data_IF_913665555518
#
_entry.id   IF_913665555518
#
_cell.length_a   1.000
_cell.length_b   1.000
_cell.length_c   1.000
_cell.angle_alpha   90.00
_cell.angle_beta   90.00
_cell.angle_gamma   90.00
#
_symmetry.space_group_name_H-M   'P 1'
#
loop_
_entity.id
_entity.type
_entity.pdbx_description
1 polymer ?
#
# COMPACT_ATOMS: atom_id res chain seq x y z
N UNK A 1 7.63 6.43 29.52
CA UNK A 1 8.03 6.95 27.97
C UNK A 1 6.86 7.23 27.33
N UNK A 2 7.23 8.64 26.31
CA UNK A 2 6.01 9.48 25.66
C UNK A 2 5.89 9.77 24.50
N UNK A 3 5.16 9.43 23.68
CA UNK A 3 5.37 9.29 22.09
C UNK A 3 4.58 11.03 22.11
N UNK A 4 5.40 11.95 21.55
CA UNK A 4 4.40 13.10 20.55
C UNK A 4 4.40 12.90 19.15
N UNK A 5 3.30 13.38 18.58
CA UNK A 5 2.52 12.95 17.41
C UNK A 5 2.47 14.87 17.08
N UNK A 6 3.38 15.54 16.29
CA UNK A 6 3.15 17.08 15.68
C UNK A 6 2.20 16.83 14.83
N UNK A 7 1.10 17.30 14.86
CA UNK A 7 -0.02 17.29 13.34
C UNK A 7 0.14 18.80 12.73
N UNK A 8 0.46 18.94 11.63
CA UNK A 8 0.68 19.93 10.30
C UNK A 8 -0.16 19.94 9.53
N UNK A 9 -0.85 20.84 9.44
CA UNK A 9 -1.58 20.98 7.81
C UNK A 9 -0.98 21.78 7.02
N UNK A 10 -0.35 21.66 6.03
CA UNK A 10 0.67 21.95 5.11
C UNK A 10 -0.18 22.06 3.53
N UNK A 11 -1.34 22.27 3.67
CA UNK A 11 -2.41 22.00 2.52
C UNK A 11 -2.68 23.06 1.45
N UNK A 12 -2.32 24.14 2.57
CA UNK A 12 -2.53 25.65 1.99
C UNK A 12 -4.19 25.93 1.36
N UNK A 13 -4.98 25.21 1.95
CA UNK A 13 -6.07 25.58 1.51
C UNK A 13 -6.79 26.35 2.49
N UNK A 14 -7.37 27.36 1.97
CA UNK A 14 -8.57 28.53 2.91
C UNK A 14 -9.27 27.78 3.40
N UNK A 15 -9.54 28.35 4.27
CA UNK A 15 -10.92 27.70 5.47
C UNK A 15 -12.08 27.22 4.23
N UNK A 16 -12.37 28.04 3.77
CA UNK A 16 -13.72 27.96 2.44
C UNK A 16 -13.66 26.64 1.97
N UNK A 17 -12.21 25.73 0.88
CA UNK A 17 -11.87 25.48 0.32
C UNK A 17 -12.26 23.49 0.70
N UNK A 18 -11.58 23.60 2.36
CA UNK A 18 -11.88 22.50 3.33
C UNK A 18 -11.26 22.21 4.10
N UNK A 19 -11.54 21.53 5.15
CA UNK A 19 -10.75 21.58 6.54
C UNK A 19 -10.44 20.18 6.77
N UNK A 20 -9.01 20.07 6.95
CA UNK A 20 -8.39 18.78 7.72
C UNK A 20 -9.18 17.72 8.74
N UNK A 21 -9.49 17.22 8.84
CA UNK A 21 -9.91 16.68 10.29
C UNK A 21 -9.60 15.46 10.56
N UNK A 22 -9.10 15.11 11.49
CA UNK A 22 -8.52 13.59 12.19
C UNK A 22 -9.44 13.00 13.21
N UNK A 23 -10.32 11.91 12.82
CA UNK A 23 -10.23 10.61 14.16
C UNK A 23 -9.10 9.72 14.59
N UNK A 24 -9.03 8.91 15.82
CA UNK A 24 -8.39 8.24 16.22
C UNK A 24 -8.77 7.41 17.38
N UNK A 25 -8.29 6.46 17.36
CA UNK A 25 -8.39 5.20 18.34
C UNK A 25 -6.80 4.67 18.50
N UNK A 26 -7.11 4.20 19.95
CA UNK A 26 -5.85 2.78 20.19
C UNK A 26 -6.63 1.64 20.55
N UNK A 27 -5.76 0.34 20.63
CA UNK A 27 -6.43 -0.96 21.24
C UNK A 27 -7.68 -0.97 20.74
N UNK A 28 -7.99 -1.42 19.88
CA UNK A 28 -9.24 -1.96 18.90
C UNK A 28 -9.07 -3.05 19.66
N UNK A 29 -10.72 -3.31 19.84
CA UNK A 29 -11.13 -4.67 20.07
C UNK A 29 -11.04 -4.73 21.65
N UNK A 30 -10.14 -4.38 21.94
CA UNK A 30 -9.86 -4.84 23.35
C UNK A 30 -10.98 -3.85 24.35
N UNK A 31 -11.90 -4.77 25.20
CA UNK A 31 -12.71 -3.60 25.77
C UNK A 31 -12.22 -2.78 27.19
N UNK A 32 -11.25 -3.74 27.16
CA UNK A 32 -10.63 -3.05 28.73
C UNK A 32 -9.64 -1.86 28.34
N UNK A 33 -9.09 -1.83 27.38
CA UNK A 33 -8.28 -0.87 26.83
C UNK A 33 -8.08 0.30 25.99
N UNK A 34 -9.38 0.09 25.26
CA UNK A 34 -10.01 1.06 23.80
C UNK A 34 -10.32 2.21 24.24
N UNK A 35 -9.77 2.96 23.67
CA UNK A 35 -9.88 4.54 23.83
C UNK A 35 -9.30 5.73 22.64
N UNK A 36 -10.27 6.60 22.32
CA UNK A 36 -10.26 7.50 21.30
C UNK A 36 -9.66 8.71 21.79
N UNK A 37 -9.40 9.26 20.34
CA UNK A 37 -8.91 10.49 20.46
C UNK A 37 -9.57 11.52 21.30
N UNK A 38 -8.93 12.52 22.28
CA UNK A 38 -9.82 13.74 22.49
C UNK A 38 -9.73 14.91 22.06
N UNK A 39 -10.38 15.89 21.75
CA UNK A 39 -10.32 17.32 21.98
C UNK A 39 -8.82 17.80 22.61
N UNK A 40 -7.70 18.19 21.72
CA UNK A 40 -6.88 18.44 22.75
C UNK A 40 -5.80 17.00 22.48
N UNK A 41 -5.90 16.41 21.65
CA UNK A 41 -4.97 15.10 21.88
C UNK A 41 -4.48 14.09 22.53
N UNK A 42 -5.40 13.59 23.68
CA UNK A 42 -4.79 12.45 24.56
C UNK A 42 -5.98 11.51 24.12
N UNK A 43 -5.35 10.42 24.45
CA UNK A 43 -6.54 9.40 24.68
C UNK A 43 -7.19 8.73 25.41
N UNK A 44 -8.78 9.09 25.46
CA UNK A 44 -9.85 8.52 26.87
C UNK A 44 -10.31 7.77 26.23
N UNK A 45 -11.08 7.04 27.44
CA UNK A 45 -12.29 6.32 26.78
C UNK A 45 -13.64 6.67 26.14
N UNK A 46 -14.34 6.53 25.14
CA UNK A 46 -14.90 7.39 24.72
C UNK A 46 -16.32 7.56 25.64
N UNK A 47 -16.86 8.80 25.51
CA UNK A 47 -18.09 9.79 26.12
C UNK A 47 -19.14 8.74 25.63
N UNK A 48 -19.19 8.56 24.78
CA UNK A 48 -20.25 7.97 23.97
C UNK A 48 -19.79 6.39 23.22
N UNK A 49 -19.96 5.72 23.61
CA UNK A 49 -19.36 4.43 23.86
C UNK A 49 -19.46 3.79 21.90
N UNK A 50 -20.82 4.46 21.44
CA UNK A 50 -21.09 4.03 20.00
C UNK A 50 -20.52 5.02 18.98
N UNK A 51 -19.73 6.05 19.37
CA UNK A 51 -19.61 7.03 18.70
C UNK A 51 -17.77 7.43 18.37
N UNK A 52 -17.26 7.42 17.76
CA UNK A 52 -15.48 8.38 16.95
C UNK A 52 -16.02 9.61 16.54
N UNK A 53 -15.91 10.66 17.48
CA UNK A 53 -15.82 11.80 16.66
C UNK A 53 -14.38 12.12 15.62
N UNK A 54 -15.00 13.21 14.70
CA UNK A 54 -13.87 13.52 14.02
C UNK A 54 -13.21 15.11 15.00
N UNK A 55 -11.91 15.85 15.35
CA UNK A 55 -11.96 16.75 15.32
C UNK A 55 -11.06 17.74 14.34
N UNK A 56 -11.31 19.18 14.62
CA UNK A 56 -10.73 19.57 13.54
C UNK A 56 -8.77 19.44 13.73
N UNK A 57 -8.09 19.66 12.87
CA UNK A 57 -6.63 19.24 12.97
C UNK A 57 -6.05 20.67 13.64
N UNK A 58 -6.49 21.92 13.42
CA UNK A 58 -5.82 22.88 14.60
C UNK A 58 -6.17 22.37 16.25
N UNK A 59 -7.88 21.72 16.28
CA UNK A 59 -8.21 21.28 18.11
C UNK A 59 -7.41 20.14 18.69
N UNK A 60 -6.14 19.52 17.66
CA UNK A 60 -5.51 18.08 17.99
C UNK A 60 -4.15 18.37 17.65
N UNK A 61 -3.48 19.46 17.32
CA UNK A 61 -2.33 19.74 16.14
C UNK A 61 -0.74 19.06 17.54
N UNK A 62 -1.28 18.71 18.53
CA UNK A 62 -0.47 17.83 19.03
C UNK A 62 -0.78 16.62 19.61
N UNK A 63 -0.86 15.13 19.65
CA UNK A 63 -1.24 14.27 20.07
C UNK A 63 -0.21 12.68 21.02
N UNK A 64 -0.65 12.80 22.08
CA UNK A 64 0.39 12.72 22.65
C UNK A 64 0.03 10.70 23.29
N UNK A 65 1.01 9.79 23.06
CA UNK A 65 0.75 8.78 23.55
C UNK A 65 1.68 7.98 24.55
N UNK A 66 1.22 8.05 25.77
CA UNK A 66 1.51 7.83 27.06
C UNK A 66 1.87 6.52 27.69
N UNK A 67 1.27 5.55 27.03
CA UNK A 67 0.38 4.12 27.61
C UNK A 67 0.61 2.97 26.95
N UNK A 68 0.87 1.87 27.04
CA UNK A 68 1.19 0.29 26.07
C UNK A 68 -0.58 0.82 25.24
N UNK A 69 0.04 -0.06 24.05
CA UNK A 69 -1.01 -0.48 23.18
C UNK A 69 -0.47 -1.45 22.60
N UNK A 70 -1.97 -2.26 21.40
CA UNK A 70 -2.04 -3.43 20.88
C UNK A 70 -0.84 -3.16 19.67
N UNK A 71 -0.29 -1.67 19.45
CA UNK A 71 0.41 -1.61 18.04
C UNK A 71 -0.39 -1.50 16.71
N UNK A 72 -1.73 -1.84 16.93
CA UNK A 72 -2.60 -1.27 15.33
C UNK A 72 -3.53 -0.45 16.06
N UNK A 73 -3.14 0.85 16.10
CA UNK A 73 -3.49 2.07 16.46
C UNK A 73 -3.14 2.60 15.66
N UNK A 74 -4.41 3.83 14.72
CA UNK A 74 -4.88 4.48 13.71
C UNK A 74 -5.46 5.91 14.39
N UNK A 75 -4.47 7.07 13.48
CA UNK A 75 -5.46 8.23 13.03
C UNK A 75 -5.56 8.24 11.66
N UNK A 76 -6.99 8.40 11.70
CA UNK A 76 -7.85 8.51 10.66
C UNK A 76 -8.36 9.82 9.84
N UNK A 77 -7.13 10.77 8.84
CA UNK A 77 -7.37 12.24 8.22
C UNK A 77 -8.63 12.03 7.34
N UNK A 78 -9.58 13.47 7.08
CA UNK A 78 -9.90 13.41 6.13
C UNK A 78 -10.30 14.59 5.37
N UNK A 79 -10.15 15.18 4.54
CA UNK A 79 -10.47 16.73 3.91
C UNK A 79 -12.40 16.49 3.61
N UNK A 80 -12.80 17.31 4.39
CA UNK A 80 -13.95 17.36 4.12
C UNK A 80 -14.59 19.65 4.22
N UNK A 81 -15.47 19.72 3.33
CA UNK A 81 -15.64 21.21 3.94
C UNK A 81 -16.71 21.55 4.75
N UNK A 82 -17.19 20.42 5.92
CA UNK A 82 -17.82 20.12 7.00
C UNK A 82 -17.42 18.92 8.04
N UNK A 83 -17.50 19.28 9.22
CA UNK A 83 -17.20 18.25 10.27
C UNK A 83 -17.98 16.75 9.42
N UNK A 84 -17.26 15.98 9.47
CA UNK A 84 -17.64 14.91 9.19
C UNK A 84 -18.47 13.67 10.15
N UNK A 85 -19.55 13.15 9.70
CA UNK A 85 -19.91 12.37 10.91
C UNK A 85 -19.17 11.55 11.51
N UNK A 86 -20.18 11.33 12.82
CA UNK A 86 -18.85 10.22 13.79
C UNK A 86 -18.88 8.71 12.99
N UNK A 87 -17.54 8.41 13.61
CA UNK A 87 -17.63 6.76 12.88
C UNK A 87 -18.44 5.43 14.26
N UNK A 88 -19.54 5.19 14.19
CA UNK A 88 -19.88 3.70 14.68
C UNK A 88 -18.74 3.18 14.89
N UNK A 89 -19.11 2.81 16.31
CA UNK A 89 -18.06 2.05 17.38
C UNK A 89 -19.37 0.81 17.66
N UNK A 90 -18.56 -0.73 16.76
CA UNK A 90 -19.09 -1.64 17.02
C UNK A 90 -17.88 -2.50 17.92
N UNK A 91 -18.20 -3.44 19.03
CA UNK A 91 -17.39 -4.38 19.96
C UNK A 91 -15.80 -3.60 20.15
N UNK A 92 -16.06 -2.27 20.19
CA UNK A 92 -14.30 -1.25 20.72
C UNK A 92 -13.71 -1.07 19.40
N UNK A 93 -14.56 -1.44 18.07
CA UNK A 93 -13.84 -1.31 17.16
C UNK A 93 -14.50 -0.19 15.99
N UNK A 94 -14.00 0.90 15.59
CA UNK A 94 -14.39 1.88 14.60
C UNK A 94 -14.66 0.99 13.42
N UNK A 95 -16.12 1.27 12.82
CA UNK A 95 -16.26 1.10 11.48
C UNK A 95 -15.58 1.86 10.72
N UNK A 96 -14.41 0.98 10.28
CA UNK A 96 -13.71 2.39 9.59
C UNK A 96 -14.61 2.95 8.64
N UNK A 97 -13.81 4.00 7.12
CA UNK A 97 -14.41 4.14 6.05
C UNK A 97 -14.29 3.09 5.21
N UNK A 98 -14.78 2.61 4.33
CA UNK A 98 -15.03 1.74 3.12
C UNK A 98 -13.60 1.91 2.34
N UNK A 99 -13.02 0.62 1.75
CA UNK A 99 -11.48 1.31 1.06
C UNK A 99 -12.42 1.97 -0.44
N UNK A 100 -11.63 2.33 -1.46
CA UNK A 100 -11.65 3.15 -2.67
C UNK A 100 -11.63 2.21 -4.16
N UNK A 101 -12.36 1.98 -4.89
CA UNK A 101 -13.83 3.27 -4.72
C UNK A 101 -15.07 2.20 -4.57
N UNK A 102 -16.39 2.73 -4.08
CA UNK A 102 -17.70 2.60 -4.62
C UNK A 102 -18.23 2.15 -5.25
N UNK A 103 -18.79 0.90 -5.53
CA UNK A 103 -19.78 0.27 -6.48
C UNK A 103 -20.79 1.07 -6.57
N UNK A 104 -21.22 1.44 -5.02
CA UNK A 104 -22.75 1.83 -4.80
C UNK A 104 -22.45 3.23 -4.12
N UNK A 105 -23.55 3.97 -3.72
CA UNK A 105 -23.34 4.68 -2.48
C UNK A 105 -23.22 4.00 -1.64
N UNK A 106 -22.23 4.21 -0.60
CA UNK A 106 -22.34 2.97 0.81
C UNK A 106 -23.73 3.26 1.96
N UNK A 107 -23.95 2.39 2.58
CA UNK A 107 -25.40 2.11 3.34
C UNK A 107 -24.75 3.94 4.41
N UNK A 108 -25.93 3.90 5.10
CA UNK A 108 -25.98 4.69 6.10
C UNK A 108 -24.59 4.87 7.13
N UNK A 109 -23.55 4.26 7.30
CA UNK A 109 -22.28 4.70 8.31
C UNK A 109 -21.44 4.74 7.73
N UNK A 110 -20.99 5.09 6.36
CA UNK A 110 -19.40 4.41 6.15
C UNK A 110 -18.88 5.18 4.89
N UNK A 111 -19.29 6.37 4.64
CA UNK A 111 -19.44 7.20 3.59
C UNK A 111 -18.23 7.84 3.99
N UNK A 112 -17.20 8.40 3.39
CA UNK A 112 -16.38 9.28 3.63
C UNK A 112 -16.76 10.58 3.34
N UNK A 113 -16.36 11.49 4.20
CA UNK A 113 -17.06 12.93 4.01
C UNK A 113 -16.16 13.74 2.87
N UNK A 114 -15.03 12.95 2.25
CA UNK A 114 -14.08 13.69 1.45
C UNK A 114 -13.05 12.11 1.34
N UNK A 115 -11.60 12.72 0.77
CA UNK A 115 -10.06 12.11 0.13
C UNK A 115 -9.74 12.02 1.76
N UNK A 116 -9.56 10.73 2.10
CA UNK A 116 -8.87 10.09 3.79
C UNK A 116 -7.46 9.35 3.37
N UNK A 117 -7.03 9.28 4.39
CA UNK A 117 -5.95 8.63 4.54
C UNK A 117 -5.51 8.19 6.01
N UNK A 118 -4.79 6.87 5.89
CA UNK A 118 -4.35 6.80 7.83
C UNK A 118 -2.74 6.83 8.07
N UNK A 119 -2.38 7.01 9.42
CA UNK A 119 -1.83 6.88 9.67
C UNK A 119 -1.19 5.66 10.97
N UNK A 120 -0.99 4.60 10.76
CA UNK A 120 -0.93 3.91 11.05
C UNK A 120 0.57 3.79 12.54
N UNK A 121 0.28 3.36 13.30
CA UNK A 121 1.15 3.89 14.84
C UNK A 121 1.01 2.56 16.06
N UNK A 122 1.69 2.86 16.90
CA UNK A 122 1.45 2.58 18.30
C UNK A 122 2.83 2.11 19.37
N UNK A 123 2.74 2.43 20.88
CA UNK A 123 3.84 2.48 21.37
C UNK A 123 4.77 1.29 21.47
N UNK A 124 5.76 1.38 20.91
CA UNK A 124 6.88 0.66 20.96
C UNK A 124 6.60 -0.55 19.80
N UNK A 125 5.71 0.28 18.83
CA UNK A 125 5.27 -0.50 17.31
C UNK A 125 6.37 0.14 16.27
N UNK A 126 6.27 -0.04 14.92
CA UNK A 126 6.91 0.45 13.59
C UNK A 126 5.43 1.56 13.21
N UNK A 127 5.70 2.73 12.59
CA UNK A 127 4.87 3.61 12.29
C UNK A 127 4.72 3.68 10.92
N UNK A 128 3.85 4.06 10.27
CA UNK A 128 3.59 3.55 8.52
C UNK A 128 2.35 4.97 8.13
N UNK A 129 2.84 5.08 6.77
CA UNK A 129 1.33 5.68 6.31
C UNK A 129 1.66 4.54 5.02
N UNK A 130 -0.29 4.19 4.63
CA UNK A 130 0.30 3.10 3.71
C UNK A 130 -0.80 3.57 2.25
N UNK A 131 -0.63 2.69 1.51
CA UNK A 131 -1.05 2.96 0.15
C UNK A 131 -2.11 1.70 -0.92
N UNK A 132 -2.15 0.93 0.58
CA UNK A 132 -2.45 -0.70 0.41
C UNK A 132 -3.93 -1.00 -0.14
N UNK A 133 -4.63 0.13 0.95
CA UNK A 133 -6.48 0.41 0.18
C UNK A 133 -6.75 1.29 -0.65
N UNK A 134 -5.37 2.09 -1.71
CA UNK A 134 -5.71 3.28 -2.08
C UNK A 134 -5.00 4.37 -1.65
N UNK A 135 -4.51 5.38 -2.26
CA UNK A 135 -4.31 6.57 -1.78
C UNK A 135 -4.73 7.95 -1.76
N UNK A 136 -5.43 8.13 -0.61
CA UNK A 136 -6.32 9.49 -0.53
C UNK A 136 -5.51 10.80 -0.24
N UNK A 137 -4.71 10.75 0.71
CA UNK A 137 -4.13 12.09 1.04
C UNK A 137 -2.55 12.07 1.10
N UNK A 138 -1.52 13.25 0.86
CA UNK A 138 -0.18 13.21 0.57
C UNK A 138 0.40 13.71 2.19
N UNK A 139 0.12 12.45 2.73
CA UNK A 139 0.62 12.27 4.20
C UNK A 139 1.84 11.99 4.11
N UNK A 140 2.56 12.40 5.23
CA UNK A 140 4.25 12.16 5.57
C UNK A 140 4.65 12.16 7.24
N UNK A 141 5.53 11.95 7.23
CA UNK A 141 5.92 12.06 8.35
C UNK A 141 7.02 11.83 8.89
N UNK A 142 7.92 11.99 9.84
CA UNK A 142 9.34 12.13 10.18
C UNK A 142 9.35 11.39 11.39
N UNK A 143 10.49 10.59 11.59
CA UNK A 143 10.91 9.62 12.99
C UNK A 143 12.44 9.87 13.56
N UNK A 144 12.94 9.94 14.72
CA UNK A 144 14.01 9.71 14.82
C UNK A 144 14.61 8.26 15.16
N UNK A 145 15.73 7.68 14.52
CA UNK A 145 15.97 5.98 14.80
C UNK A 145 17.02 6.52 16.30
N UNK A 146 16.12 5.21 16.82
CA UNK A 146 17.07 5.46 18.45
C UNK A 146 18.16 4.99 19.05
N UNK A 147 18.40 4.21 17.62
CA UNK A 147 19.57 3.54 17.54
C UNK A 147 21.04 4.59 16.83
N UNK A 148 20.41 5.41 16.08
CA UNK A 148 21.48 6.31 15.46
C UNK A 148 21.29 7.61 15.65
N UNK A 149 20.14 8.04 16.43
CA UNK A 149 19.72 9.43 16.74
C UNK A 149 19.44 10.13 14.99
N UNK A 150 19.56 9.76 13.92
CA UNK A 150 19.11 9.70 13.45
C UNK A 150 17.44 10.54 12.74
N UNK A 151 17.37 11.49 12.05
CA UNK A 151 15.75 11.57 12.07
C UNK A 151 15.75 11.32 10.59
N UNK A 152 14.73 10.24 9.99
CA UNK A 152 14.29 10.18 8.94
C UNK A 152 12.73 10.44 8.58
N UNK A 153 12.51 10.28 6.79
CA UNK A 153 11.42 10.40 6.87
C UNK A 153 10.61 9.61 5.75
N UNK A 154 9.22 9.40 5.47
CA UNK A 154 8.64 9.03 5.03
C UNK A 154 7.31 9.19 4.63
N UNK A 155 6.88 8.90 3.77
CA UNK A 155 5.51 9.24 2.63
C UNK A 155 6.19 10.59 1.77
N UNK A 156 4.91 10.97 1.42
CA UNK A 156 5.51 11.94 0.18
C UNK A 156 6.11 13.05 0.76
N UNK A 157 6.83 13.38 -0.55
CA UNK A 157 7.80 14.09 -0.69
C UNK A 157 7.32 15.47 -0.43
N UNK A 158 7.81 16.27 0.22
CA UNK A 158 7.24 17.24 1.00
C UNK A 158 7.12 18.31 0.00
N UNK A 159 7.62 18.82 -1.21
CA UNK A 159 7.22 19.54 -2.11
C UNK A 159 6.07 19.70 -2.89
N UNK A 160 5.62 17.89 -3.03
CA UNK A 160 4.80 17.37 -3.88
C UNK A 160 3.28 18.08 -3.64
N UNK A 161 2.33 18.41 -4.32
CA UNK A 161 1.01 18.99 -4.35
C UNK A 161 0.10 17.69 -4.59
N UNK A 162 -1.40 17.33 -3.91
CA UNK A 162 -2.27 16.39 -4.22
C UNK A 162 -2.31 16.47 -6.04
N UNK A 163 -2.77 17.97 -6.44
CA UNK A 163 -3.10 18.10 -7.84
C UNK A 163 -1.76 17.69 -8.73
N UNK A 164 -0.28 17.87 -8.21
CA UNK A 164 0.82 17.25 -9.13
C UNK A 164 0.47 15.53 -8.80
N UNK A 165 0.38 15.33 -7.91
CA UNK A 165 -0.33 13.54 -7.85
C UNK A 165 -0.71 12.92 -9.05
N UNK A 166 -1.93 13.07 -9.38
CA UNK A 166 -3.39 13.38 -9.67
C UNK A 166 -2.62 13.37 -11.42
N UNK A 167 -2.10 14.68 -11.67
CA UNK A 167 -1.40 14.84 -12.88
C UNK A 167 -0.49 13.76 -13.55
N UNK A 168 0.43 13.63 -12.54
CA UNK A 168 1.46 12.71 -12.42
C UNK A 168 0.99 11.52 -12.74
N UNK A 169 0.20 10.74 -12.04
CA UNK A 169 -0.75 9.52 -12.73
C UNK A 169 -0.98 9.16 -14.14
N UNK A 170 -2.06 10.33 -13.82
CA UNK A 170 -1.97 10.53 -15.57
C UNK A 170 -1.43 9.87 -16.39
N UNK A 171 -0.29 10.94 -16.42
CA UNK A 171 1.23 11.32 -17.56
C UNK A 171 1.58 9.29 -17.29
N UNK A 172 1.95 9.22 -16.40
CA UNK A 172 2.39 7.92 -15.90
C UNK A 172 2.07 6.65 -16.73
N UNK A 173 1.02 6.59 -16.28
CA UNK A 173 0.19 5.16 -17.38
C UNK A 173 0.32 5.32 -18.60
N UNK A 174 -0.12 6.75 -19.26
CA UNK A 174 0.01 6.69 -21.05
C UNK A 174 1.28 6.64 -20.99
N UNK A 175 2.51 6.88 -20.35
CA UNK A 175 4.22 6.48 -20.81
C UNK A 175 4.58 5.14 -20.14
N UNK A 176 3.98 4.69 -19.50
CA UNK A 176 4.20 3.06 -19.47
C UNK A 176 3.94 2.68 -20.77
N UNK A 177 2.37 3.26 -20.72
CA UNK A 177 1.75 2.15 -22.22
C UNK A 177 2.46 2.11 -23.05
N UNK A 178 3.45 3.59 -23.37
CA UNK A 178 4.18 2.90 -24.98
C UNK A 178 5.32 2.03 -24.64
N UNK A 179 5.03 1.52 -23.68
CA UNK A 179 6.40 0.12 -23.19
C UNK A 179 5.87 -1.17 -23.25
N UNK A 180 4.74 -1.09 -22.57
CA UNK A 180 3.49 -2.14 -22.30
C UNK A 180 2.64 -1.43 -22.32
N UNK A 181 1.29 -2.24 -23.64
CA UNK A 181 0.24 -1.32 -23.69
C UNK A 181 -1.41 -1.76 -22.83
N UNK A 182 -0.71 -2.95 -21.80
CA UNK A 182 -1.76 -2.90 -20.85
C UNK A 182 -1.85 -2.18 -19.66
N UNK A 183 -0.57 -1.59 -19.70
CA UNK A 183 -0.02 -0.26 -18.49
C UNK A 183 -1.19 0.73 -18.60
N UNK A 184 -2.00 0.95 -19.70
CA UNK A 184 -3.25 2.01 -19.79
C UNK A 184 -4.15 1.23 -19.00
N UNK A 185 -4.68 0.09 -18.87
CA UNK A 185 -5.88 -0.30 -17.66
C UNK A 185 -5.55 0.22 -16.57
N UNK A 186 -4.38 0.72 -16.06
CA UNK A 186 -4.57 1.05 -14.24
C UNK A 186 -5.17 2.95 -14.42
N UNK A 187 -5.20 3.50 -15.88
CA UNK A 187 -5.79 4.68 -16.17
C UNK A 187 -7.14 4.91 -14.84
N UNK A 188 -7.89 4.17 -14.84
CA UNK A 188 -9.28 4.13 -14.13
C UNK A 188 -8.83 4.02 -12.69
N UNK A 189 -7.87 4.08 -12.43
CA UNK A 189 -7.90 3.66 -11.04
C UNK A 189 -7.47 5.80 -10.46
N UNK A 190 -7.45 6.26 -10.93
CA UNK A 190 -7.67 8.37 -10.38
C UNK A 190 -9.15 8.04 -10.60
N UNK A 191 -9.21 8.21 -9.27
CA UNK A 191 -11.25 8.20 -9.07
C UNK A 191 -11.13 9.44 -9.00
N UNK A 192 -12.09 9.56 -9.98
CA UNK A 192 -12.64 11.42 -9.91
C UNK A 192 -13.74 11.21 -10.51
N UNK A 193 -14.36 10.23 -10.68
CA UNK A 193 -15.78 10.25 -11.54
C UNK A 193 -16.62 8.93 -11.35
N UNK A 194 -18.06 8.89 -11.11
CA UNK A 194 -18.14 7.83 -10.59
C UNK A 194 -18.09 6.64 -11.36
N UNK A 195 -18.21 5.41 -10.97
CA UNK A 195 -17.62 4.08 -11.76
C UNK A 195 -18.74 3.96 -12.27
N UNK A 196 -18.46 3.04 -13.53
CA UNK A 196 -19.43 3.09 -15.28
C UNK A 196 -20.23 2.22 -14.19
N UNK A 197 -21.73 2.65 -14.73
CA UNK A 197 -22.81 1.93 -14.08
C UNK A 197 -23.41 2.41 -13.07
N UNK A 198 -22.92 3.83 -12.22
CA UNK A 198 -23.17 4.27 -10.71
C UNK A 198 -23.28 5.51 -11.41
N UNK A 199 -24.09 6.32 -10.27
CA UNK A 199 -24.64 8.13 -10.31
C UNK A 199 -23.89 8.01 -8.95
N UNK A 200 -23.39 7.72 -8.33
CA UNK A 200 -22.52 8.14 -6.98
C UNK A 200 -21.13 8.91 -7.08
N UNK A 201 -21.06 10.18 -7.19
CA UNK A 201 -19.99 10.82 -7.23
C UNK A 201 -19.45 11.00 -5.59
N UNK A 202 -18.02 10.78 -5.45
CA UNK A 202 -17.59 10.81 -4.31
C UNK A 202 -17.06 12.31 -4.09
N UNK A 203 -17.56 12.66 -2.42
CA UNK A 203 -16.96 14.39 -2.31
C UNK A 203 -15.53 14.50 -2.64
N UNK A 204 -16.03 15.27 -4.00
CA UNK A 204 -14.75 15.90 -4.34
C UNK A 204 -14.39 17.06 -3.52
N UNK A 205 -12.94 17.76 -3.11
CA UNK A 205 -12.82 18.80 -2.88
C UNK A 205 -12.06 19.89 -3.95
N UNK A 206 -12.52 20.78 -4.21
CA UNK A 206 -12.32 21.68 -5.40
C UNK A 206 -11.88 20.64 -6.99
N UNK A 207 -11.35 20.59 -7.27
CA UNK A 207 -11.04 19.52 -8.96
C UNK A 207 -10.34 18.68 -8.52
N UNK A 208 -9.77 18.75 -7.39
CA UNK A 208 -9.39 17.29 -7.45
C UNK A 208 -9.45 15.74 -7.39
N UNK A 209 -8.92 15.09 -7.58
CA UNK A 209 -9.26 13.98 -7.44
C UNK A 209 -9.27 12.79 -6.19
N UNK A 210 -10.42 12.01 -6.26
CA UNK A 210 -10.94 11.65 -4.73
C UNK A 210 -9.90 10.83 -4.05
N UNK A 211 -9.60 9.69 -5.11
CA UNK A 211 -8.19 8.92 -4.42
C UNK A 211 -7.83 8.34 -5.88
N UNK A 212 -6.22 7.72 -5.58
CA UNK A 212 -5.66 6.67 -6.66
C UNK A 212 -6.49 5.29 -5.94
N UNK A 213 -7.12 4.50 -6.57
CA UNK A 213 -7.93 3.44 -6.17
C UNK A 213 -6.58 2.42 -6.06
N UNK A 214 -6.65 1.12 -5.35
CA UNK A 214 -5.70 -0.12 -5.63
C UNK A 214 -6.55 -0.73 -6.80
N UNK A 215 -6.09 -1.37 -7.22
CA UNK A 215 -6.71 -2.21 -8.32
C UNK A 215 -7.55 -3.54 -8.03
N UNK A 216 -7.41 -3.99 -6.55
CA UNK A 216 -8.35 -5.06 -6.06
C UNK A 216 -9.26 -4.37 -5.31
N UNK A 217 -9.59 -3.24 -5.22
CA UNK A 217 -10.79 -2.56 -4.49
C UNK A 217 -11.61 -2.24 -5.71
N UNK A 218 -11.05 -1.38 -6.64
CA UNK A 218 -11.23 -1.09 -7.98
C UNK A 218 -12.22 -2.61 -8.85
N UNK A 219 -11.58 -3.70 -8.73
CA UNK A 219 -12.12 -4.85 -9.40
C UNK A 219 -13.37 -5.42 -8.16
N UNK A 220 -12.88 -5.44 -6.79
CA UNK A 220 -13.91 -5.82 -6.35
C UNK A 220 -15.22 -5.22 -6.47
N UNK A 221 -15.25 -3.85 -6.55
CA UNK A 221 -16.33 -2.94 -6.47
C UNK A 221 -17.23 -3.24 -7.95
N UNK A 222 -16.63 -3.43 -9.25
CA UNK A 222 -16.85 -3.74 -10.88
C UNK A 222 -17.53 -4.89 -10.91
N UNK A 223 -16.78 -6.26 -9.47
CA UNK A 223 -17.33 -7.85 -9.80
C UNK A 223 -17.94 -8.18 -8.66
N UNK A 224 -18.75 -7.27 -8.18
CA UNK A 224 -19.32 -7.81 -6.76
C UNK A 224 -18.53 -8.43 -5.59
N UNK A 225 -17.48 -7.93 -5.17
CA UNK A 225 -16.77 -8.38 -4.43
C UNK A 225 -15.87 -10.07 -5.51
N UNK A 226 -15.79 -9.85 -6.57
CA UNK A 226 -15.28 -11.06 -7.02
C UNK A 226 -16.18 -12.22 -6.89
N UNK A 227 -17.42 -11.90 -6.78
CA UNK A 227 -18.80 -12.84 -7.19
C UNK A 227 -19.36 -12.94 -8.30
N UNK A 228 -19.53 -12.12 -8.55
CA UNK A 228 -19.75 -11.43 -10.48
C UNK A 228 -19.08 -11.57 -11.90
N UNK A 229 -19.22 -11.28 -12.74
CA UNK A 229 -18.46 -11.08 -13.36
C UNK A 229 -18.59 -10.03 -14.04
N UNK A 230 -17.31 -9.23 -14.44
CA UNK A 230 -16.50 -8.03 -14.99
C UNK A 230 -16.33 -7.95 -16.94
N UNK A 231 -16.47 -7.11 -17.61
CA UNK A 231 -15.49 -7.01 -18.71
C UNK A 231 -14.17 -6.03 -18.12
N UNK A 232 -13.76 -5.59 -17.59
CA UNK A 232 -12.38 -4.71 -16.77
C UNK A 232 -11.66 -5.61 -17.31
N UNK A 233 -10.66 -4.65 -18.41
CA UNK A 233 -9.35 -5.50 -18.52
C UNK A 233 -8.43 -5.99 -17.46
N UNK A 234 -8.71 -4.91 -16.06
CA UNK A 234 -7.75 -5.36 -15.01
C UNK A 234 -7.76 -7.14 -14.34
N UNK A 235 -9.19 -7.42 -15.09
CA UNK A 235 -9.67 -9.22 -14.49
C UNK A 235 -8.95 -10.12 -15.28
N UNK A 236 -8.06 -9.34 -16.32
CA UNK A 236 -7.64 -10.78 -16.90
C UNK A 236 -5.94 -10.34 -17.40
N UNK A 237 -5.23 -9.34 -16.08
CA UNK A 237 -4.12 -8.60 -16.40
C UNK A 237 -2.89 -9.41 -16.49
N UNK A 238 -3.19 -10.09 -15.45
CA UNK A 238 -2.03 -11.50 -15.14
C UNK A 238 -2.03 -12.44 -15.76
N UNK A 239 -2.96 -13.21 -16.48
CA UNK A 239 -3.22 -14.05 -16.98
C UNK A 239 -2.04 -14.82 -17.55
N UNK A 240 -1.46 -14.13 -18.89
CA UNK A 240 -0.31 -14.59 -19.79
C UNK A 240 1.13 -14.37 -18.54
N UNK A 241 1.28 -13.54 -17.66
CA UNK A 241 2.53 -13.82 -16.83
C UNK A 241 2.85 -15.05 -16.02
N UNK A 242 1.43 -15.49 -15.55
CA UNK A 242 1.28 -16.44 -14.52
C UNK A 242 1.35 -17.69 -15.49
N UNK A 243 0.10 -17.62 -17.18
CA UNK A 243 0.94 -18.72 -17.68
C UNK A 243 2.38 -19.01 -18.17
N UNK A 244 3.08 -18.27 -17.81
CA UNK A 244 4.71 -18.16 -18.15
C UNK A 244 5.11 -18.90 -17.24
N UNK A 245 4.76 -18.15 -15.97
CA UNK A 245 5.18 -18.26 -14.95
C UNK A 245 5.08 -19.85 -13.99
N UNK A 246 4.56 -20.20 -14.68
CA UNK A 246 3.91 -21.68 -14.23
C UNK A 246 3.86 -22.75 -15.31
N UNK A 247 4.80 -22.24 -16.45
CA UNK A 247 4.91 -23.31 -17.60
C UNK A 247 5.64 -24.73 -16.58
N UNK A 248 5.08 -25.99 -17.04
CA UNK A 248 6.00 -27.14 -17.08
C UNK A 248 7.38 -27.01 -17.27
N UNK A 249 7.87 -27.54 -16.41
CA UNK A 249 9.26 -28.00 -16.13
C UNK A 249 10.13 -26.80 -15.90
N UNK A 250 9.40 -25.50 -15.43
CA UNK A 250 9.79 -24.37 -14.71
C UNK A 250 10.68 -24.80 -13.65
N UNK A 251 11.66 -23.56 -12.83
CA UNK A 251 12.37 -24.00 -11.30
C UNK A 251 12.37 -23.10 -11.42
N UNK A 252 12.01 -22.79 -9.82
CA UNK A 252 12.28 -21.66 -8.73
C UNK A 252 13.20 -22.19 -7.47
N UNK A 253 13.88 -21.57 -7.08
CA UNK A 253 14.69 -21.55 -5.42
C UNK A 253 14.92 -20.73 -4.85
N UNK A 254 14.11 -20.28 -3.71
CA UNK A 254 14.06 -19.73 -3.07
C UNK A 254 14.77 -19.31 -1.66
N UNK A 255 15.15 -18.63 -0.81
CA UNK A 255 16.02 -18.47 0.04
C UNK A 255 14.48 -17.79 1.30
N UNK A 256 14.27 -18.46 2.25
CA UNK A 256 13.34 -17.61 3.72
C UNK A 256 13.91 -17.54 5.05
N UNK A 257 15.30 -17.37 4.38
CA UNK A 257 16.13 -17.02 5.99
C UNK A 257 16.48 -15.25 5.78
N UNK A 258 15.98 -14.81 7.57
CA UNK A 258 16.02 -13.28 7.58
C UNK A 258 17.64 -13.64 7.14
N UNK A 259 18.03 -12.15 7.11
CA UNK A 259 19.61 -11.77 6.85
C UNK A 259 20.38 -11.11 8.00
N UNK A 260 21.11 -11.60 9.19
CA UNK A 260 22.07 -13.12 8.62
C UNK A 260 21.40 -14.07 9.06
N UNK A 261 21.23 -15.07 8.59
CA UNK A 261 20.99 -16.85 8.93
C UNK A 261 20.80 -17.61 8.06
N UNK A 262 20.96 -19.21 8.97
CA UNK A 262 21.43 -20.25 8.09
C UNK A 262 20.36 -20.06 6.71
N UNK A 263 20.57 -20.35 5.49
CA UNK A 263 20.02 -20.28 4.21
C UNK A 263 18.45 -22.03 4.25
N UNK A 264 16.91 -21.22 4.63
CA UNK A 264 16.48 -21.74 4.53
C UNK A 264 15.85 -21.69 3.12
N UNK A 265 16.34 -23.16 2.14
CA UNK A 265 16.39 -22.78 0.55
C UNK A 265 15.06 -23.90 0.44
N UNK A 266 13.91 -23.38 -0.47
CA UNK A 266 12.91 -24.36 -1.23
C UNK A 266 12.89 -24.42 -2.00
N UNK A 267 13.00 -25.49 -2.91
CA UNK A 267 13.18 -25.27 -4.72
C UNK A 267 12.60 -26.33 -5.32
N UNK A 268 11.92 -26.31 -6.25
CA UNK A 268 10.77 -27.05 -6.69
C UNK A 268 10.69 -26.95 -8.11
N UNK A 269 10.00 -28.16 -9.00
CA UNK A 269 9.67 -27.94 -10.27
C UNK A 269 8.19 -27.91 -10.84
N UNK A 270 7.92 -26.61 -11.58
CA UNK A 270 6.26 -26.60 -11.98
C UNK A 270 5.98 -27.82 -12.71
N UNK A 271 4.49 -28.46 -12.35
CA UNK A 271 3.99 -29.66 -13.16
C UNK A 271 2.64 -29.83 -13.08
N UNK A 272 2.08 -30.30 -13.83
CA UNK A 272 0.40 -30.77 -13.61
C UNK A 272 0.15 -31.29 -12.24
N UNK A 273 -0.58 -30.89 -11.37
CA UNK A 273 -1.29 -31.65 -10.42
C UNK A 273 -2.53 -30.76 -10.05
N UNK A 274 -3.62 -31.96 -9.41
CA UNK A 274 -4.69 -31.54 -8.99
C UNK A 274 -4.74 -30.78 -7.59
N UNK A 275 -5.38 -29.70 -7.78
CA UNK A 275 -5.32 -29.14 -5.95
C UNK A 275 -6.53 -29.92 -5.15
N UNK A 276 -6.06 -30.80 -4.00
CA UNK A 276 -7.14 -31.35 -3.12
C UNK A 276 -7.63 -30.60 -2.52
N UNK A 277 -7.98 -29.71 -2.35
CA UNK A 277 -8.93 -28.92 -1.80
C UNK A 277 -10.17 -28.67 -2.68
N UNK A 278 -9.64 -28.39 -3.93
CA UNK A 278 -10.70 -27.37 -4.72
C UNK A 278 -11.05 -28.77 -6.12
N UNK A 279 -10.12 -29.80 -6.51
CA UNK A 279 -10.01 -30.59 -7.20
C UNK A 279 -9.86 -30.03 -8.64
N UNK A 280 -9.31 -28.87 -8.41
CA UNK A 280 -9.24 -27.98 -9.95
C UNK A 280 -7.49 -29.16 -10.21
N UNK A 281 -7.73 -29.49 -11.90
CA UNK A 281 -6.43 -29.76 -12.00
C UNK A 281 -5.59 -28.60 -12.92
N UNK A 282 -4.71 -28.34 -12.76
CA UNK A 282 -3.35 -26.90 -13.32
C UNK A 282 -2.04 -27.28 -12.91
N UNK A 283 -1.38 -26.39 -13.21
CA UNK A 283 -0.04 -26.69 -12.88
C UNK A 283 0.49 -25.90 -11.70
N UNK A 284 1.33 -26.94 -10.44
CA UNK A 284 1.73 -26.25 -9.46
C UNK A 284 3.53 -26.20 -9.23
N UNK A 285 3.59 -25.17 -8.46
CA UNK A 285 5.30 -25.64 -8.53
C UNK A 285 5.16 -26.74 -6.63
N UNK A 286 5.97 -27.65 -6.78
CA UNK A 286 6.04 -28.54 -5.83
C UNK A 286 7.51 -28.28 -5.01
N UNK A 287 7.66 -27.10 -3.64
CA UNK A 287 8.74 -26.68 -3.44
C UNK A 287 8.96 -27.65 -2.08
N UNK A 288 10.69 -27.54 -2.26
CA UNK A 288 10.87 -28.77 -0.80
C UNK A 288 12.20 -28.03 -0.81
N UNK A 289 12.36 -28.34 0.77
CA UNK A 289 13.84 -27.93 1.52
C UNK A 289 14.34 -29.22 2.03
N UNK A 290 14.20 -30.74 1.99
CA UNK A 290 14.15 -32.02 2.23
C UNK A 290 13.48 -32.26 3.53
N UNK A 291 13.17 -31.44 4.10
CA UNK A 291 11.82 -31.89 5.06
C UNK A 291 10.90 -31.32 4.94
N UNK A 292 10.43 -30.38 4.63
CA UNK A 292 9.18 -29.74 4.30
C UNK A 292 8.82 -30.02 3.19
N UNK A 293 7.10 -29.75 2.72
CA UNK A 293 7.32 -29.49 0.94
C UNK A 293 5.92 -28.48 1.10
N UNK A 294 5.63 -28.04 0.22
CA UNK A 294 4.44 -27.38 0.18
C UNK A 294 4.18 -27.18 -1.58
N UNK A 295 2.89 -27.48 -1.69
CA UNK A 295 2.52 -26.70 -3.36
C UNK A 295 1.88 -25.39 -3.49
N UNK A 296 2.31 -24.77 -4.35
CA UNK A 296 2.07 -22.95 -4.92
C UNK A 296 1.37 -23.70 -5.98
N UNK A 297 -0.16 -23.74 -6.28
CA UNK A 297 -0.62 -23.44 -7.55
C UNK A 297 -1.44 -22.38 -8.77
N UNK A 298 -1.24 -22.50 -9.63
CA UNK A 298 -1.65 -21.50 -10.67
C UNK A 298 -3.09 -21.51 -10.60
N UNK A 299 -3.68 -19.80 -10.51
CA UNK A 299 -4.73 -20.10 -10.52
C UNK A 299 -5.33 -19.89 -11.98
N UNK A 300 -7.04 -19.75 -12.09
CA UNK A 300 -8.11 -19.90 -13.22
C UNK A 300 -7.52 -18.44 -14.17
N UNK A 301 -7.67 -18.29 -15.38
CA UNK A 301 -7.68 -17.12 -15.61
C UNK A 301 -8.64 -16.23 -15.33
N UNK A 302 -8.68 -15.17 -15.62
CA UNK A 302 -9.64 -13.45 -15.39
C UNK A 302 -9.59 -13.75 -14.23
N UNK A 303 -10.74 -13.55 -13.26
CA UNK A 303 -10.85 -12.51 -11.40
C UNK A 303 -10.16 -12.96 -11.15
N UNK A 304 -9.94 -14.77 -10.96
CA UNK A 304 -8.98 -15.32 -9.62
C UNK A 304 -7.68 -15.20 -10.31
N UNK A 305 -7.20 -15.27 -11.52
CA UNK A 305 -5.56 -14.80 -11.48
C UNK A 305 -5.45 -13.32 -10.65
N UNK A 306 -6.09 -12.35 -11.42
CA UNK A 306 -6.52 -11.04 -10.55
C UNK A 306 -6.66 -10.54 -8.80
N UNK A 307 -7.22 -11.64 -8.21
CA UNK A 307 -7.66 -11.84 -6.66
C UNK A 307 -6.28 -12.24 -6.41
N UNK A 308 -5.61 -13.57 -6.89
CA UNK A 308 -4.12 -13.99 -6.93
C UNK A 308 -2.95 -13.02 -6.31
N UNK A 309 -2.91 -12.08 -7.23
CA UNK A 309 -1.97 -10.98 -7.36
C UNK A 309 -2.43 -10.01 -7.15
N UNK A 310 -3.52 -8.90 -7.31
CA UNK A 310 -4.08 -7.83 -6.85
C UNK A 310 -4.39 -7.98 -5.24
N UNK A 311 -5.68 -8.96 -4.58
CA UNK A 311 -5.55 -9.14 -3.48
C UNK A 311 -4.97 -10.24 -2.68
N UNK A 312 -3.74 -10.46 -2.63
CA UNK A 312 -3.29 -12.00 -2.55
C UNK A 312 -4.11 -13.06 -1.92
N UNK A 313 -5.31 -12.67 -2.38
CA UNK A 313 -5.94 -13.97 -2.16
C UNK A 313 -6.20 -15.74 -2.28
N UNK A 314 -5.12 -16.28 -1.94
CA UNK A 314 -4.36 -17.18 -2.57
C UNK A 314 -5.89 -18.92 -1.70
N UNK A 315 -7.03 -18.65 -1.00
CA UNK A 315 -7.54 -19.16 -0.81
C UNK A 315 -7.11 -20.32 -0.32
N UNK A 316 -7.84 -21.66 -1.32
CA UNK A 316 -7.14 -23.26 -1.45
C UNK A 316 -5.79 -23.11 -2.34
N UNK A 317 -5.64 -22.46 -3.37
CA UNK A 317 -4.26 -22.79 -3.53
C UNK A 317 -3.13 -22.62 -3.40
N UNK A 318 -3.08 -22.03 -2.17
CA UNK A 318 -1.91 -22.46 -0.90
C UNK A 318 -2.44 -23.57 0.27
N UNK A 319 -1.83 -24.01 1.06
CA UNK A 319 -1.90 -24.11 2.34
C UNK A 319 -2.45 -23.19 3.19
N UNK A 320 -3.65 -22.88 4.02
CA UNK A 320 -3.71 -22.04 4.88
C UNK A 320 -2.56 -22.07 5.96
N UNK A 321 -2.17 -20.86 6.11
CA UNK A 321 -0.87 -20.57 7.22
C UNK A 321 -0.12 -19.39 7.44
N UNK A 322 -0.64 -18.13 8.08
CA UNK A 322 -0.56 -17.05 7.72
C UNK A 322 0.85 -16.80 9.18
N UNK A 323 1.32 -18.21 9.50
CA UNK A 323 2.87 -18.58 10.34
C UNK A 323 3.18 -19.53 9.79
N UNK A 324 4.41 -19.12 9.11
CA UNK A 324 5.29 -20.33 8.74
C UNK A 324 5.55 -20.53 7.36
N UNK A 325 6.66 -21.28 6.54
CA UNK A 325 7.34 -21.20 5.52
C UNK A 325 6.43 -21.26 4.18
N UNK A 326 5.21 -21.62 4.36
CA UNK A 326 4.20 -21.57 3.74
C UNK A 326 3.41 -20.31 2.76
N UNK A 327 3.27 -19.58 3.98
CA UNK A 327 2.98 -18.29 3.34
C UNK A 327 4.05 -17.38 3.25
N UNK A 328 5.57 -17.34 3.90
CA UNK A 328 6.78 -16.68 3.31
C UNK A 328 6.82 -17.02 2.21
N UNK A 329 6.78 -17.97 1.49
CA UNK A 329 7.04 -18.72 -0.13
C UNK A 329 6.51 -17.58 -1.04
N UNK A 330 4.74 -17.95 -0.26
CA UNK A 330 3.89 -17.39 -1.50
C UNK A 330 3.68 -16.24 -1.07
N UNK A 331 4.52 -15.41 -0.20
CA UNK A 331 4.48 -13.62 -0.18
C UNK A 331 6.02 -13.28 -1.06
N UNK A 332 7.30 -14.29 -0.95
CA UNK A 332 8.39 -13.57 -1.71
C UNK A 332 7.79 -13.66 -3.32
N UNK A 333 6.87 -14.75 -3.82
CA UNK A 333 6.53 -15.10 -5.21
C UNK A 333 5.48 -14.25 -5.52
N UNK A 334 4.75 -13.79 -4.49
CA UNK A 334 4.09 -12.56 -5.17
C UNK A 334 5.06 -11.00 -5.02
N UNK A 335 5.36 -10.62 -4.14
CA UNK A 335 6.29 -9.38 -3.66
C UNK A 335 6.75 -8.96 -5.78
N UNK A 336 7.72 -10.79 -6.22
CA UNK A 336 8.21 -11.00 -6.89
C UNK A 336 7.35 -10.68 -8.06
N UNK A 337 5.58 -11.28 -8.24
CA UNK A 337 5.22 -10.62 -9.45
C UNK A 337 4.47 -8.86 -9.30
N UNK A 338 4.56 -8.70 -7.94
CA UNK A 338 4.12 -7.12 -8.07
C UNK A 338 5.26 -6.38 -8.58
N UNK A 339 6.54 -6.12 -8.34
CA UNK A 339 8.05 -5.88 -8.33
C UNK A 339 8.34 -6.20 -10.05
N UNK A 340 7.50 -6.93 -10.62
CA UNK A 340 7.74 -7.56 -12.13
C UNK A 340 9.06 -8.35 -12.80
N UNK A 341 9.72 -9.03 -11.53
CA UNK A 341 10.81 -9.63 -11.61
C UNK A 341 10.41 -11.08 -11.45
N UNK A 342 9.47 -11.67 -11.59
CA UNK A 342 8.88 -13.29 -11.15
C UNK A 342 9.38 -14.02 -11.98
N UNK A 343 9.43 -13.40 -13.65
CA UNK A 343 10.47 -14.66 -14.25
C UNK A 343 11.47 -14.40 -14.74
N UNK A 344 12.50 -13.16 -14.06
CA UNK A 344 13.88 -13.23 -13.84
C UNK A 344 14.42 -14.15 -12.87
N UNK A 345 13.98 -14.65 -11.84
CA UNK A 345 14.13 -15.94 -10.91
C UNK A 345 13.25 -17.30 -11.26
N UNK A 346 12.82 -17.37 -12.65
CA UNK A 346 12.55 -18.80 -13.09
C UNK A 346 13.41 -18.95 -13.87
N UNK A 347 14.27 -20.47 -13.71
CA UNK A 347 15.06 -21.45 -14.59
C UNK A 347 14.25 -21.94 -15.55
N UNK A 348 14.50 -22.18 -17.09
CA UNK A 348 13.49 -22.74 -17.99
C UNK A 348 14.14 -24.43 -17.83
N UNK A 349 13.36 -25.44 -18.45
CA UNK A 349 13.76 -27.08 -17.87
C UNK A 349 15.09 -27.18 -19.24
N UNK A 350 15.24 -26.21 -20.28
CA UNK A 350 16.77 -26.49 -20.99
C UNK A 350 17.70 -25.66 -20.58
N UNK A 351 17.83 -25.28 -18.91
CA UNK A 351 18.89 -24.18 -18.65
C UNK A 351 19.81 -25.59 -17.78
N UNK A 352 20.80 -25.44 -18.04
CA UNK A 352 22.18 -26.20 -17.26
C UNK A 352 21.85 -26.06 -15.97
N UNK A 353 22.22 -27.70 -14.76
CA UNK A 353 21.50 -27.44 -13.64
C UNK A 353 22.89 -27.46 -12.61
N UNK A 354 23.45 -26.41 -12.78
CA UNK A 354 24.05 -25.56 -12.01
C UNK A 354 23.38 -24.60 -11.10
N UNK A 355 22.71 -25.20 -9.90
CA UNK A 355 21.90 -24.02 -9.34
C UNK A 355 22.32 -23.73 -8.16
N UNK A 356 22.60 -22.73 -8.06
CA UNK A 356 23.05 -21.80 -7.75
C UNK A 356 21.72 -21.58 -6.01
N UNK A 357 21.69 -22.44 -5.46
CA UNK A 357 20.49 -22.08 -3.95
C UNK A 357 20.30 -20.91 -3.81
N UNK A 358 18.70 -20.86 -4.20
CA UNK A 358 18.69 -19.61 -3.97
C UNK A 358 18.40 -18.27 -5.19
N UNK A 359 18.56 -19.09 -5.95
CA UNK A 359 18.71 -18.08 -7.47
C UNK A 359 17.53 -17.43 -7.91
N UNK A 360 16.26 -17.36 -7.26
CA UNK A 360 15.06 -17.06 -7.35
C UNK A 360 15.12 -15.45 -6.34
N UNK A 361 15.55 -15.93 -5.39
CA UNK A 361 15.72 -14.54 -4.39
C UNK A 361 16.62 -13.89 -4.90
N UNK A 362 17.42 -14.28 -5.22
CA UNK A 362 18.83 -13.35 -5.81
C UNK A 362 18.33 -12.33 -6.72
N UNK A 363 17.57 -12.81 -7.95
CA UNK A 363 17.11 -12.15 -9.25
C UNK A 363 16.29 -11.69 -8.22
N UNK A 364 15.17 -11.83 -7.55
CA UNK A 364 13.72 -11.08 -6.90
C UNK A 364 14.44 -10.17 -6.33
N UNK A 365 14.86 -10.21 -5.25
CA UNK A 365 15.84 -8.65 -4.64
C UNK A 365 16.21 -8.21 -4.73
N UNK A 366 16.55 -8.23 -6.15
CA UNK A 366 17.53 -6.94 -6.90
C UNK A 366 16.56 -5.41 -7.29
N UNK A 367 16.27 -5.12 -6.34
CA UNK A 367 16.02 -3.55 -6.25
C UNK A 367 16.21 -2.83 -7.84
N UNK A 368 16.99 -2.89 -7.98
CA UNK A 368 17.81 -2.31 -9.36
C UNK A 368 16.84 -2.88 -10.92
N UNK A 369 16.42 -4.21 -10.71
CA UNK A 369 15.29 -4.81 -11.57
C UNK A 369 14.24 -4.75 -11.66
N UNK A 370 13.47 -4.17 -10.00
CA UNK A 370 12.40 -3.78 -9.86
C UNK A 370 11.45 -2.73 -10.90
N UNK A 371 10.34 -3.19 -11.49
CA UNK A 371 9.36 -2.03 -12.13
C UNK A 371 10.28 -1.71 -13.69
N UNK A 372 11.16 -2.92 -14.60
CA UNK A 372 11.44 -2.36 -15.41
C UNK A 372 10.70 -2.00 -16.72
N UNK A 373 10.90 -1.06 -17.44
CA UNK A 373 9.80 -0.79 -18.55
C UNK A 373 9.67 -1.90 -19.47
N UNK A 374 8.50 -2.30 -19.95
CA UNK A 374 8.16 -3.26 -20.60
C UNK A 374 7.24 -4.49 -19.62
N UNK A 375 7.97 -4.25 -18.80
CA UNK A 375 7.38 -5.89 -17.66
C UNK A 375 5.45 -5.68 -17.03
N UNK A 376 5.28 -6.66 -16.71
CA UNK A 376 4.13 -7.01 -15.97
C UNK A 376 4.39 -6.69 -14.57
N UNK A 377 3.92 -5.92 -14.14
CA UNK A 377 4.12 -5.70 -12.80
C UNK A 377 2.85 -4.41 -12.15
N UNK A 378 2.85 -4.96 -11.11
CA UNK A 378 1.89 -3.82 -10.04
C UNK A 378 1.71 -2.12 -10.74
N UNK A 379 1.48 -1.62 -11.64
CA UNK A 379 1.91 -0.39 -12.56
C UNK A 379 1.23 0.45 -11.03
N UNK A 380 0.19 0.38 -10.41
CA UNK A 380 -0.02 1.14 -9.32
C UNK A 380 1.05 1.41 -7.99
N UNK A 381 1.46 0.31 -7.77
CA UNK A 381 3.11 0.20 -6.96
C UNK A 381 3.85 0.66 -7.98
N UNK A 382 4.17 0.43 -8.71
CA UNK A 382 5.52 1.03 -9.57
C UNK A 382 4.91 3.01 -9.74
N UNK A 383 3.63 2.89 -9.35
CA UNK A 383 3.53 4.52 -9.71
C UNK A 383 4.15 5.20 -8.97
N UNK A 384 3.59 4.89 -7.49
CA UNK A 384 4.17 5.53 -5.99
C UNK A 384 5.76 5.39 -5.59
N UNK A 385 6.70 3.95 -5.97
CA UNK A 385 7.60 3.72 -5.86
C UNK A 385 8.98 4.77 -6.53
N UNK A 386 8.20 5.46 -7.94
CA UNK A 386 8.75 4.85 -9.15
C UNK A 386 8.91 6.55 -9.97
N UNK A 387 7.63 6.78 -9.76
CA UNK A 387 6.96 7.94 -10.43
C UNK A 387 7.90 9.49 -9.75
N UNK A 388 8.32 10.16 -10.86
CA UNK A 388 8.58 11.50 -10.52
C UNK A 388 7.24 12.36 -10.78
N UNK A 389 7.00 13.88 -10.41
CA UNK A 389 5.66 14.51 -10.34
C UNK A 389 5.26 14.90 -11.79
N UNK A 390 5.76 14.68 -13.16
CA UNK A 390 5.98 15.10 -14.14
C UNK A 390 5.01 13.43 -14.71
N UNK A 391 5.02 12.22 -14.30
CA UNK A 391 4.76 11.19 -14.36
C UNK A 391 5.97 9.78 -15.33
N UNK A 392 6.89 10.42 -15.05
CA UNK A 392 8.27 9.85 -15.53
C UNK A 392 8.40 8.66 -14.99
N UNK A 393 8.97 7.72 -15.10
CA UNK A 393 10.01 7.23 -14.30
C UNK A 393 11.85 7.60 -13.92
N UNK A 394 11.46 8.22 -12.61
CA UNK A 394 12.37 8.70 -11.86
C UNK A 394 13.89 8.55 -12.13
N UNK A 395 14.29 7.11 -11.52
CA UNK A 395 15.25 6.47 -12.26
C UNK A 395 15.83 6.72 -13.99
N UNK A 396 14.71 6.85 -14.68
CA UNK A 396 14.74 7.46 -16.23
C UNK A 396 15.32 8.80 -16.15
N UNK A 397 14.26 9.86 -15.64
CA UNK A 397 14.15 10.76 -15.93
C UNK A 397 15.38 11.35 -14.88
N UNK A 398 15.92 11.05 -13.86
CA UNK A 398 16.77 11.53 -12.92
C UNK A 398 16.72 12.43 -11.71
N UNK A 399 14.69 12.49 -11.46
CA UNK A 399 14.21 13.41 -11.23
C UNK A 399 13.78 12.69 -9.57
N UNK A 400 13.47 13.21 -8.47
CA UNK A 400 13.27 12.74 -7.30
C UNK A 400 11.45 11.97 -7.37
N UNK A 401 11.35 10.96 -6.91
CA UNK A 401 10.09 10.31 -6.40
C UNK A 401 9.10 10.84 -5.62
N UNK A 402 7.94 10.79 -5.91
CA UNK A 402 6.62 11.52 -5.46
C UNK A 402 6.71 11.09 -3.94
N UNK A 403 7.18 9.42 -3.87
CA UNK A 403 7.42 8.74 -2.61
C UNK A 403 8.58 9.36 -1.73
N UNK A 404 9.18 9.76 -0.95
CA UNK A 404 10.58 9.75 -0.05
C UNK A 404 11.33 8.80 -0.64
N UNK A 405 12.27 9.00 -1.14
CA UNK A 405 13.26 7.85 -1.07
C UNK A 405 12.70 6.67 -2.25
N UNK A 406 11.45 6.86 -2.50
CA UNK A 406 10.80 6.07 -2.95
C UNK A 406 10.11 4.30 -2.62
N UNK A 407 10.31 5.03 -1.20
CA UNK A 407 9.80 3.84 -0.46
C UNK A 407 8.09 4.35 -0.42
N UNK A 408 7.35 3.27 -0.54
CA UNK A 408 5.98 3.28 -0.69
C UNK A 408 5.59 1.87 0.15
N UNK A 409 3.92 1.72 0.35
CA UNK A 409 3.83 0.98 1.08
C UNK A 409 2.57 0.47 -0.17
N UNK A 410 2.75 0.13 -1.38
CA UNK A 410 1.69 -0.08 -2.50
C UNK A 410 1.02 -1.22 -2.65
N UNK A 411 0.75 -1.99 -2.09
CA UNK A 411 0.45 -3.74 -1.90
C UNK A 411 0.29 -4.54 -0.08
N UNK A 412 0.16 -4.99 0.36
CA UNK A 412 -0.09 -5.56 1.26
C UNK A 412 1.28 -6.46 1.71
N UNK A 413 2.35 -7.02 1.04
CA UNK A 413 3.52 -7.27 1.51
C UNK A 413 4.26 -6.38 0.75
N UNK A 414 4.37 -5.21 0.29
CA UNK A 414 5.12 -4.13 -0.21
C UNK A 414 6.47 -3.68 1.18
N UNK A 415 6.97 -4.97 1.87
CA UNK A 415 7.69 -4.78 2.66
C UNK A 415 9.58 -5.22 2.51
N UNK A 416 9.95 -4.79 3.24
CA UNK A 416 11.36 -5.13 2.76
C UNK A 416 11.61 -6.92 2.48
N UNK A 417 12.24 -7.22 1.47
CA UNK A 417 11.83 -8.85 0.94
C UNK A 417 12.63 -9.58 1.98
N UNK A 418 12.63 -10.84 2.08
CA UNK A 418 12.82 -12.21 3.04
C UNK A 418 14.00 -12.50 1.73
N UNK A 419 15.45 -13.09 2.57
CA UNK A 419 16.82 -13.43 2.33
C UNK A 419 17.78 -12.11 2.07
N UNK A 420 18.92 -12.66 1.13
CA UNK A 420 19.60 -11.63 0.80
C UNK A 420 19.05 -9.96 0.42
N UNK A 421 19.20 -9.26 1.03
CA UNK A 421 18.71 -7.95 0.84
C UNK A 421 19.74 -6.76 0.86
N UNK A 422 19.76 -5.69 0.04
CA UNK A 422 21.03 -4.83 0.57
C UNK A 422 20.05 -3.53 -0.14
N UNK A 423 18.80 -3.04 -0.06
CA UNK A 423 18.55 -2.16 -1.12
C UNK A 423 18.06 -1.12 -0.09
N UNK A 424 17.62 0.49 -1.10
CA UNK A 424 16.50 1.18 -0.12
C UNK A 424 15.03 0.14 1.01
N UNK A 425 14.72 0.89 1.65
CA UNK A 425 13.48 0.26 2.94
C UNK A 425 12.58 0.24 1.73
N UNK A 426 12.21 -0.13 1.35
CA UNK A 426 10.76 -0.34 0.70
C UNK A 426 9.38 0.22 1.49
N UNK A 427 8.66 -0.08 2.23
CA UNK A 427 7.46 0.57 3.38
C UNK A 427 8.14 1.57 3.32
N UNK A 428 6.68 2.82 3.25
CA UNK A 428 6.97 3.95 4.10
C UNK A 428 6.39 3.83 5.50
N UNK A 429 7.50 3.05 5.78
CA UNK A 429 7.29 2.51 7.34
C UNK A 429 8.87 2.43 8.34
N UNK A 430 8.39 3.22 9.43
CA UNK A 430 10.19 2.79 10.25
C UNK A 430 10.47 0.98 10.13
N UNK A 431 11.96 1.40 10.00
CA UNK A 431 12.16 -0.02 10.20
C UNK A 431 13.12 -0.57 11.92
N UNK A 432 12.06 0.19 12.55
CA UNK A 432 12.42 0.58 13.97
C UNK A 432 11.34 1.02 15.11
N UNK A 433 10.83 0.24 16.27
CA UNK A 433 10.23 0.23 17.06
C UNK A 433 10.26 2.14 17.36
N UNK A 434 9.39 2.77 17.76
CA UNK A 434 9.24 3.92 18.30
C UNK A 434 8.50 3.80 19.56
N UNK A 435 9.29 4.14 21.06
CA UNK A 435 8.59 3.46 22.33
C UNK A 435 8.82 5.59 22.58
N UNK A 436 9.45 6.37 21.97
CA UNK A 436 9.79 7.91 22.51
C UNK A 436 9.79 8.80 21.48
N UNK A 437 9.72 10.08 21.90
CA UNK A 437 10.23 10.86 21.20
C UNK A 437 9.21 11.94 20.38
N UNK A 438 9.58 12.82 19.51
CA UNK A 438 8.65 13.47 18.79
C UNK A 438 8.54 13.05 17.34
N UNK A 439 7.28 12.39 16.98
CA UNK A 439 6.80 12.06 15.70
C UNK A 439 6.64 13.57 14.53
N UNK A 440 7.13 13.86 13.61
CA UNK A 440 6.30 15.29 13.02
C UNK A 440 5.36 14.69 11.39
N UNK A 441 3.68 15.12 11.72
CA UNK A 441 2.92 14.20 10.57
C UNK A 441 2.21 15.08 9.75
N UNK A 442 2.37 15.40 8.63
CA UNK A 442 1.86 16.34 8.11
C UNK A 442 0.74 15.93 6.74
N UNK A 443 0.24 16.52 6.25
CA UNK A 443 -0.92 16.67 5.29
C UNK A 443 -0.47 17.48 4.55
N UNK A 444 0.38 17.27 3.10
CA UNK A 444 1.27 18.16 2.26
C UNK A 444 0.52 19.00 1.50
N UNK A 445 0.83 19.79 0.62
CA UNK A 445 0.28 20.70 -0.31
C UNK A 445 -1.20 20.55 -1.10
N UNK A 446 -2.04 21.07 -1.43
CA UNK A 446 -3.53 20.91 -2.16
C UNK A 446 -3.33 21.10 -3.75
N UNK A 447 -2.46 22.52 -3.79
CA UNK A 447 -2.48 22.72 -5.36
C UNK A 447 -0.68 22.80 -5.28
N UNK A 448 -0.76 22.92 -6.28
CA UNK A 448 0.55 23.33 -7.01
C UNK A 448 1.33 24.41 -6.16
N UNK A 449 2.15 24.88 -5.32
CA UNK A 449 2.73 25.86 -5.15
C UNK A 449 3.19 26.83 -6.57
N UNK A 450 2.47 27.53 -6.75
CA UNK A 450 2.86 28.81 -7.70
C UNK A 450 3.37 29.15 -6.77
N UNK A 451 5.11 29.62 -6.70
CA UNK A 451 5.97 30.02 -5.88
C UNK A 451 5.86 31.65 -6.08
N UNK A 452 5.07 32.00 -4.94
CA UNK A 452 5.40 33.51 -4.55
C UNK A 452 6.06 34.11 -4.31
N UNK A 453 6.93 34.79 -5.50
CA UNK A 453 8.01 35.13 -5.52
C UNK A 453 8.64 36.16 -4.32
N UNK A 454 9.48 35.32 -3.64
CA UNK A 454 9.72 36.41 -1.83
C UNK A 454 10.62 37.66 -2.90
N UNK A 455 9.86 38.68 -3.08
CA UNK A 455 10.29 39.71 -3.52
C UNK A 455 11.59 39.92 -2.08
N UNK A 456 13.08 40.21 -2.57
CA UNK A 456 13.65 40.58 -1.30
C UNK A 456 13.41 41.73 -0.56
N UNK A 457 13.00 41.96 0.31
CA UNK A 457 13.00 43.11 0.94
C UNK A 457 13.93 44.03 0.87
N UNK A 458 13.17 45.29 0.39
CA UNK A 458 13.88 46.70 0.45
C UNK A 458 14.72 46.93 1.43
N UNK A 459 16.28 46.87 1.44
CA UNK A 459 16.87 47.31 2.56
C UNK A 459 16.93 48.80 2.60
N UNK A 460 16.23 48.99 3.86
CA UNK A 460 16.32 50.61 4.34
C UNK A 460 17.90 50.49 5.00
N UNK A 461 18.52 51.26 3.81
CA UNK A 461 19.51 52.63 3.95
C UNK A 461 19.15 53.62 3.85
#
# INVERSE_FOLDING_TARGET
>A
MAITIKLTNDTGMSTGNGTVWVAGWINASDSSSFKILQKGGSFAAPANPSELPFHSLPDVATVTLDESTNGNDRLLFVVAQNQPAALAISNNAPTQYAQYPYAAEPGDGVQPAGPYDVFEFGMDAQFNVTAVSGFGLNLRFSATNPATGHLQYYGIDASVSREQIGAAFTAFVANEAKTYAPAADFAELLYSAPLPGTTYMPPMIGNEFFALCDPNDMLAAKSGNYTGSTSDPLASYWDTVLAQFFAEGNRISLNLSANPAAPEIYSGICGPKTNPETGYATQAYCLSNGTNSYDIYKPKPGLQSAQYVFQQAFGNLTPAGSAGDAGLLQDAIWEALCRGVAMSGVLLPTTPLELEPGFSTLAWNNAASWYRAGSTCHYYAKFLHCSDIDGNDCRISGKSPIYYGGAAYGFSMDEDPLGPYSGPNVPSKTPFNVSSGTIKLSIGPWLGTTQASFAPSAAVR
#
